data_IF_495148854256
#
_entry.id   IF_495148854256
#
_cell.length_a   1.000
_cell.length_b   1.000
_cell.length_c   1.000
_cell.angle_alpha   90.00
_cell.angle_beta   90.00
_cell.angle_gamma   90.00
#
_symmetry.space_group_name_H-M   'P 1'
#
loop_
_entity.id
_entity.type
_entity.pdbx_description
1 polymer ?
#
# COMPACT_ATOMS: atom_id res chain seq x y z
N UNK A 1 -32.50 -2.76 -2.87
CA UNK A 1 -31.57 -2.48 -3.92
C UNK A 1 -31.83 -2.20 -5.31
N UNK A 2 -31.50 -1.62 -5.74
CA UNK A 2 -31.70 -1.70 -7.66
C UNK A 2 -30.72 -2.84 -8.26
N UNK A 3 -30.83 -3.53 -9.02
CA UNK A 3 -30.02 -4.16 -9.25
C UNK A 3 -29.46 -3.53 -10.68
N UNK A 4 -30.20 -2.86 -11.11
CA UNK A 4 -29.87 -2.07 -12.30
C UNK A 4 -29.42 -0.81 -12.00
N UNK A 5 -28.08 -0.57 -12.55
CA UNK A 5 -27.59 0.80 -12.54
C UNK A 5 -28.72 1.82 -12.85
N UNK A 6 -29.54 2.88 -12.69
CA UNK A 6 -30.76 3.20 -13.48
C UNK A 6 -30.66 5.33 -13.69
N UNK A 7 -28.94 5.48 -13.20
CA UNK A 7 -29.27 6.87 -12.79
C UNK A 7 -28.07 7.44 -13.80
N UNK A 8 -27.97 8.79 -14.40
CA UNK A 8 -27.21 9.18 -15.22
C UNK A 8 -25.55 9.23 -14.79
N UNK A 9 -25.71 8.62 -13.67
CA UNK A 9 -23.72 8.91 -12.80
C UNK A 9 -22.93 8.37 -14.49
N UNK A 10 -23.46 7.42 -14.81
CA UNK A 10 -22.61 5.97 -16.07
C UNK A 10 -22.53 6.72 -17.04
N UNK A 11 -23.72 7.45 -17.39
CA UNK A 11 -23.19 8.71 -18.73
C UNK A 11 -22.65 9.89 -18.57
N UNK A 12 -22.58 10.14 -17.76
CA UNK A 12 -21.68 11.62 -17.29
C UNK A 12 -20.20 10.91 -16.76
N UNK A 13 -20.44 10.00 -16.55
CA UNK A 13 -18.82 9.55 -16.31
C UNK A 13 -18.10 8.93 -18.02
N UNK A 14 -19.45 8.33 -18.39
CA UNK A 14 -18.62 8.25 -20.24
C UNK A 14 -18.25 9.64 -20.61
N UNK A 15 -19.78 10.47 -20.62
CA UNK A 15 -19.14 11.75 -21.02
C UNK A 15 -17.77 12.52 -20.97
N UNK A 16 -17.68 12.54 -19.50
CA UNK A 16 -16.37 12.61 -18.96
C UNK A 16 -15.32 12.28 -19.61
N UNK A 17 -15.19 10.81 -19.41
CA UNK A 17 -14.01 9.96 -20.65
C UNK A 17 -14.15 10.48 -21.91
N UNK A 18 -14.94 10.54 -23.04
CA UNK A 18 -15.21 11.17 -24.18
C UNK A 18 -14.26 12.53 -24.37
N UNK A 19 -14.73 13.55 -23.18
CA UNK A 19 -13.85 14.56 -23.15
C UNK A 19 -12.61 14.93 -23.11
N UNK A 20 -12.35 14.02 -22.41
CA UNK A 20 -10.92 13.71 -21.19
C UNK A 20 -10.78 13.96 -20.30
N UNK A 21 -11.92 14.48 -19.56
CA UNK A 21 -12.23 14.89 -18.22
C UNK A 21 -11.88 13.89 -16.75
N UNK A 22 -12.24 12.58 -17.46
CA UNK A 22 -11.49 11.80 -15.75
C UNK A 22 -10.30 12.29 -15.06
N UNK A 23 -11.14 12.21 -14.07
CA UNK A 23 -10.09 12.21 -12.69
C UNK A 23 -9.09 10.67 -13.00
N UNK A 24 -7.98 11.55 -12.95
CA UNK A 24 -6.91 10.40 -12.24
C UNK A 24 -6.67 9.91 -11.13
N UNK A 25 -6.37 9.03 -10.80
CA UNK A 25 -6.30 8.49 -9.24
C UNK A 25 -5.04 9.63 -9.05
N UNK A 26 -4.58 9.47 -7.73
CA UNK A 26 -3.61 10.53 -7.30
C UNK A 26 -1.99 10.24 -7.45
N UNK A 27 -1.13 11.32 -7.68
CA UNK A 27 0.13 10.73 -8.03
C UNK A 27 1.30 10.27 -7.28
N UNK A 28 1.94 9.84 -7.39
CA UNK A 28 3.09 9.67 -6.24
C UNK A 28 4.16 10.25 -6.00
N UNK A 29 4.01 11.80 -6.93
CA UNK A 29 4.74 12.73 -6.90
C UNK A 29 6.20 12.40 -8.07
N UNK A 30 6.00 11.39 -8.39
CA UNK A 30 7.15 10.83 -9.58
C UNK A 30 6.25 11.28 -10.75
N UNK A 31 6.81 11.25 -11.75
CA UNK A 31 5.99 11.21 -12.70
C UNK A 31 6.40 10.07 -13.99
N UNK A 32 7.27 9.59 -13.54
CA UNK A 32 7.61 8.43 -14.48
C UNK A 32 7.07 7.03 -13.18
N UNK A 33 6.94 7.17 -12.54
CA UNK A 33 5.95 5.95 -11.06
C UNK A 33 4.82 6.24 -11.54
N UNK A 34 4.00 7.49 -11.77
CA UNK A 34 2.16 7.77 -12.44
C UNK A 34 2.20 6.93 -13.59
N UNK A 35 3.00 6.55 -14.09
CA UNK A 35 2.60 6.06 -15.51
C UNK A 35 2.27 4.84 -15.22
N UNK A 36 2.02 3.84 -13.96
CA UNK A 36 2.45 2.61 -13.81
C UNK A 36 1.40 2.80 -12.43
N UNK A 37 1.91 3.36 -11.27
CA UNK A 37 1.25 3.32 -10.33
C UNK A 37 0.46 4.65 -10.16
N UNK A 38 -1.11 4.64 -9.77
CA UNK A 38 -1.60 5.95 -9.05
C UNK A 38 -2.47 5.05 -7.74
N UNK A 39 -2.31 6.56 -6.50
CA UNK A 39 -3.85 6.00 -5.64
C UNK A 39 -5.01 6.08 -6.03
N UNK A 40 -5.52 4.79 -6.01
CA UNK A 40 -6.91 4.98 -5.99
C UNK A 40 -7.24 4.18 -5.16
N UNK A 41 -9.01 4.40 -4.78
CA UNK A 41 -9.99 3.76 -3.71
C UNK A 41 -10.10 2.19 -4.16
N UNK A 42 -9.12 1.60 -4.63
CA UNK A 42 -9.35 -0.05 -5.08
C UNK A 42 -8.67 -1.22 -4.36
N UNK A 43 -9.23 -2.06 -4.74
CA UNK A 43 -8.44 -3.51 -4.15
C UNK A 43 -6.98 -4.18 -4.62
N UNK A 44 -6.15 -3.33 -4.11
CA UNK A 44 -4.74 -3.78 -4.35
C UNK A 44 -4.46 -4.60 -3.31
N UNK A 45 -3.58 -6.05 -4.45
CA UNK A 45 -2.78 -7.07 -3.83
C UNK A 45 -1.24 -6.55 -4.23
N UNK A 46 0.04 -6.94 -2.80
CA UNK A 46 0.88 -6.98 -3.19
C UNK A 46 1.94 -7.88 -2.96
N UNK A 47 2.19 -8.63 -3.80
CA UNK A 47 3.23 -10.01 -3.42
C UNK A 47 4.76 -9.87 -3.37
N UNK A 48 5.31 -10.77 -3.34
CA UNK A 48 6.82 -11.03 -3.53
C UNK A 48 7.76 -11.98 -2.48
N UNK A 49 8.83 -12.65 -2.32
CA UNK A 49 9.25 -13.16 -1.59
C UNK A 49 9.62 -13.01 0.01
N UNK A 50 10.06 -13.41 0.77
CA UNK A 50 9.99 -13.08 2.06
C UNK A 50 11.43 -12.67 2.06
N UNK A 51 11.47 -11.23 3.14
CA UNK A 51 12.56 -10.51 3.41
C UNK A 51 13.58 -9.72 2.48
N UNK A 52 11.99 -9.53 1.06
CA UNK A 52 12.45 -8.37 -0.11
C UNK A 52 12.40 -6.82 0.68
N UNK A 53 11.55 -6.53 1.88
CA UNK A 53 11.15 -5.87 2.08
C UNK A 53 9.90 -5.15 1.01
N UNK A 54 9.23 -6.11 1.44
CA UNK A 54 7.49 -5.37 0.92
C UNK A 54 7.00 -4.44 2.02
N UNK A 55 6.98 -4.76 3.14
CA UNK A 55 6.42 -4.12 3.96
C UNK A 55 6.90 -2.55 4.00
N UNK A 56 8.48 -2.44 4.39
CA UNK A 56 9.23 -1.36 4.41
C UNK A 56 8.79 -0.24 3.30
N UNK A 57 9.01 -1.02 1.73
CA UNK A 57 8.01 -0.29 0.26
C UNK A 57 6.71 0.00 0.55
N UNK A 58 5.83 -0.87 1.04
CA UNK A 58 4.47 -0.52 0.61
C UNK A 58 4.20 0.60 2.22
N UNK A 59 4.82 0.64 3.01
CA UNK A 59 4.76 1.71 4.66
C UNK A 59 5.47 2.98 3.67
N UNK A 60 6.34 2.85 2.55
CA UNK A 60 6.80 4.45 2.63
C UNK A 60 5.61 4.77 1.49
N UNK A 61 5.20 4.10 0.63
CA UNK A 61 4.16 4.23 -0.46
C UNK A 61 2.75 5.16 0.61
N UNK A 62 2.25 4.76 1.61
CA UNK A 62 1.53 4.69 2.67
C UNK A 62 1.93 6.11 3.30
N UNK A 63 3.39 6.53 3.68
CA UNK A 63 3.39 7.49 4.04
C UNK A 63 3.30 8.48 3.24
N UNK A 64 3.90 8.65 2.20
CA UNK A 64 3.71 9.02 0.78
C UNK A 64 2.55 9.96 0.72
N UNK A 65 1.24 8.81 0.86
CA UNK A 65 -0.19 9.35 0.23
C UNK A 65 -0.38 10.09 1.34
N UNK A 66 -0.21 9.79 2.49
CA UNK A 66 -0.53 10.68 3.94
C UNK A 66 0.05 12.19 3.73
N UNK A 67 1.04 12.15 3.06
CA UNK A 67 2.15 13.79 3.14
C UNK A 67 1.63 14.45 2.14
N UNK A 68 1.39 13.77 1.07
CA UNK A 68 0.86 14.34 -0.02
C UNK A 68 -0.41 14.60 -0.41
N UNK A 69 -1.33 13.58 -0.08
CA UNK A 69 -2.60 13.75 0.01
C UNK A 69 -3.75 13.90 0.71
N UNK A 70 -2.84 13.76 2.46
CA UNK A 70 -3.55 13.53 3.16
C UNK A 70 -4.32 12.23 4.21
N UNK A 71 -4.28 11.26 3.29
CA UNK A 71 -4.90 10.19 3.37
C UNK A 71 -4.78 9.57 4.90
N UNK A 72 -5.45 9.40 5.21
CA UNK A 72 -5.82 8.55 7.01
C UNK A 72 -6.03 6.82 6.56
N UNK A 73 -4.98 6.01 6.98
CA UNK A 73 -5.01 4.38 7.04
C UNK A 73 -5.24 3.96 8.17
N UNK A 74 -6.04 2.95 8.45
CA UNK A 74 -6.08 1.88 9.36
C UNK A 74 -4.92 0.70 8.85
N UNK A 75 -3.65 0.49 9.87
CA UNK A 75 -2.95 -0.42 9.53
C UNK A 75 -2.86 -1.86 10.73
N UNK A 76 -2.67 -3.05 10.06
CA UNK A 76 -3.11 -4.20 10.37
C UNK A 76 -1.72 -4.39 10.18
N UNK A 77 -0.25 -5.51 11.53
CA UNK A 77 1.11 -5.86 10.93
C UNK A 77 0.58 -6.73 11.93
N UNK A 78 0.73 -8.24 11.63
CA UNK A 78 0.76 -9.00 12.77
C UNK A 78 2.36 -9.43 13.12
N UNK A 79 3.35 -9.27 12.20
CA UNK A 79 4.53 -9.64 12.26
C UNK A 79 5.56 -8.77 12.84
N UNK A 80 5.07 -6.88 12.70
CA UNK A 80 5.30 -6.04 13.08
C UNK A 80 5.00 -5.72 14.59
N UNK A 81 5.81 -5.17 15.63
CA UNK A 81 5.27 -4.05 16.70
C UNK A 81 4.83 -3.08 16.58
N UNK A 82 3.39 -2.54 16.90
CA UNK A 82 2.74 -1.50 16.49
C UNK A 82 3.46 -0.17 16.59
N UNK A 83 4.47 -0.05 17.67
CA UNK A 83 5.72 0.97 17.99
C UNK A 83 6.61 0.90 16.46
N UNK A 84 7.23 -0.24 16.22
CA UNK A 84 8.36 -0.39 15.00
C UNK A 84 7.22 0.31 13.53
N UNK A 85 5.86 -0.05 13.61
CA UNK A 85 5.42 0.50 12.04
C UNK A 85 5.19 2.22 12.28
N UNK A 86 4.75 2.53 13.44
CA UNK A 86 4.77 3.77 13.98
C UNK A 86 6.33 4.62 13.77
N UNK A 87 7.64 4.11 14.36
CA UNK A 87 9.03 4.65 14.17
C UNK A 87 9.18 4.28 12.69
N UNK A 88 8.73 3.62 11.82
CA UNK A 88 9.07 3.61 10.50
C UNK A 88 8.41 4.83 9.60
N UNK A 89 7.26 5.25 9.55
CA UNK A 89 6.24 6.10 9.55
C UNK A 89 7.08 7.47 9.91
N UNK A 90 7.11 7.42 11.25
CA UNK A 90 7.72 8.82 11.79
C UNK A 90 9.39 8.97 10.72
N UNK A 91 10.13 7.91 10.83
CA UNK A 91 11.35 8.46 10.07
C UNK A 91 11.17 8.33 8.52
N UNK A 92 10.18 7.63 8.25
CA UNK A 92 10.06 8.63 6.41
C UNK A 92 9.13 9.07 6.24
N UNK A 93 8.22 10.21 7.33
CA UNK A 93 8.18 11.49 6.98
C UNK A 93 9.26 12.64 7.22
N UNK A 94 10.00 12.16 7.91
CA UNK A 94 11.19 12.93 8.45
C UNK A 94 12.26 13.03 7.47
N UNK A 95 12.81 11.99 6.56
CA UNK A 95 13.92 11.37 6.78
C UNK A 95 15.03 11.29 7.48
N UNK A 96 14.63 11.10 8.80
CA UNK A 96 15.73 10.84 9.71
C UNK A 96 15.32 9.65 10.74
N UNK A 97 16.43 9.36 11.41
CA UNK A 97 16.44 8.10 12.39
C UNK A 97 16.18 8.74 13.43
N UNK A 98 14.54 7.68 14.14
CA UNK A 98 14.08 8.34 15.47
C UNK A 98 15.07 8.45 16.68
N UNK A 99 16.47 7.62 16.47
CA UNK A 99 17.45 8.28 17.84
C UNK A 99 18.05 9.68 17.31
N UNK A 100 18.45 10.21 15.69
CA UNK A 100 18.94 11.60 15.81
C UNK A 100 17.96 12.16 15.75
N UNK A 101 16.33 12.31 15.91
CA UNK A 101 15.30 13.38 16.19
C UNK A 101 15.66 13.95 17.84
N UNK A 102 15.20 14.98 17.70
CA UNK A 102 15.37 15.94 19.39
C UNK A 102 13.73 15.35 20.11
N UNK A 103 13.75 15.62 21.26
CA UNK A 103 12.15 15.45 21.64
C UNK A 103 11.22 16.48 21.10
N UNK A 104 11.46 17.05 20.64
CA UNK A 104 10.11 18.16 20.00
C UNK A 104 10.04 17.43 18.94
N UNK A 105 10.72 17.04 18.02
CA UNK A 105 11.03 16.42 16.47
C UNK A 105 10.33 15.03 16.69
N UNK A 106 10.44 14.28 17.46
CA UNK A 106 9.96 12.96 17.86
C UNK A 106 8.16 13.05 18.19
N UNK A 107 8.29 14.55 19.24
CA UNK A 107 6.77 14.95 19.58
C UNK A 107 5.87 15.18 18.41
N UNK A 108 6.38 16.04 17.36
CA UNK A 108 5.22 16.40 16.42
C UNK A 108 5.29 15.38 15.07
N UNK A 109 6.49 14.72 15.08
CA UNK A 109 6.12 13.43 14.24
C UNK A 109 5.19 12.27 14.90
N UNK A 110 5.12 11.71 15.62
CA UNK A 110 4.09 11.04 16.80
C UNK A 110 3.18 11.86 16.09
N UNK A 111 2.62 12.79 16.65
CA UNK A 111 1.47 13.29 16.09
C UNK A 111 0.94 13.23 15.14
N UNK A 112 1.76 13.20 14.21
CA UNK A 112 1.12 13.30 12.70
C UNK A 112 0.83 11.94 12.26
N UNK A 113 1.50 11.17 12.56
CA UNK A 113 1.29 9.69 12.80
C UNK A 113 0.06 9.42 13.49
N UNK A 114 -0.45 9.92 14.25
CA UNK A 114 -1.50 9.61 15.18
C UNK A 114 -2.67 10.08 14.48
N UNK A 115 -2.50 11.11 13.96
CA UNK A 115 -3.36 11.72 13.16
C UNK A 115 -3.98 10.84 11.69
N UNK A 116 -2.59 10.52 10.81
CA UNK A 116 -3.05 10.16 9.86
C UNK A 116 -3.00 8.49 9.98
N UNK A 117 -3.10 7.81 10.94
CA UNK A 117 -2.34 6.21 11.04
C UNK A 117 -2.87 5.65 12.26
N UNK A 118 -3.78 4.92 11.96
CA UNK A 118 -4.99 3.87 13.33
C UNK A 118 -4.07 2.54 12.92
N UNK A 119 -2.95 2.24 13.74
CA UNK A 119 -2.79 0.66 14.00
C UNK A 119 -2.96 -0.01 15.23
N UNK A 120 -3.88 -1.44 14.14
CA UNK A 120 -4.38 -2.31 15.35
C UNK A 120 -3.74 -2.88 15.85
N UNK A 121 -3.86 -3.11 17.12
CA UNK A 121 -3.03 -3.87 18.31
C UNK A 121 -3.00 -5.72 17.32
N UNK A 122 -1.89 -6.09 17.76
CA UNK A 122 -2.07 -7.51 17.00
C UNK A 122 -1.56 -8.36 18.38
N UNK A 123 -1.78 -8.54 19.42
CA UNK A 123 -1.78 -9.17 20.40
C UNK A 123 -2.58 -10.74 20.51
N UNK A 124 -3.47 -9.77 19.39
CA UNK A 124 -4.44 -11.33 18.85
C UNK A 124 -4.15 -11.22 17.16
N UNK A 125 -4.49 -12.14 16.57
CA UNK A 125 -4.76 -12.88 15.29
C UNK A 125 -6.27 -12.98 14.91
N UNK A 126 -6.54 -12.23 13.98
CA UNK A 126 -7.63 -11.40 13.56
C UNK A 126 -8.15 -12.54 12.26
N UNK A 127 -9.28 -13.00 11.91
CA UNK A 127 -9.74 -13.18 10.80
C UNK A 127 -9.94 -12.43 9.66
N UNK A 128 -10.26 -12.38 8.27
CA UNK A 128 -10.72 -10.87 7.37
C UNK A 128 -11.98 -10.41 8.24
N UNK A 129 -12.86 -11.53 8.53
CA UNK A 129 -14.28 -10.99 9.05
C UNK A 129 -14.04 -10.13 9.83
N UNK A 130 -13.31 -10.54 11.09
CA UNK A 130 -12.53 -9.38 11.86
C UNK A 130 -12.34 -8.00 11.65
N UNK A 131 -11.41 -8.24 10.84
CA UNK A 131 -10.69 -7.08 10.59
C UNK A 131 -12.15 -5.91 9.68
N UNK A 132 -12.67 -6.79 8.82
CA UNK A 132 -13.93 -5.50 8.18
C UNK A 132 -14.73 -5.08 9.30
N UNK A 133 -15.36 -5.63 10.12
CA UNK A 133 -16.05 -5.06 11.05
C UNK A 133 -15.00 -4.55 12.14
N UNK A 134 -14.49 -4.57 12.20
CA UNK A 134 -12.87 -3.77 13.18
C UNK A 134 -13.14 -2.12 12.23
N UNK A 135 -12.96 -2.44 10.74
CA UNK A 135 -13.09 -1.20 10.14
C UNK A 135 -14.48 -0.35 9.99
N UNK A 136 -15.47 -1.57 9.66
CA UNK A 136 -17.10 -0.35 9.94
C UNK A 136 -16.94 0.39 11.28
N UNK A 137 -16.43 0.15 12.41
CA UNK A 137 -16.18 0.54 13.65
C UNK A 137 -15.52 1.53 14.03
N UNK A 138 -14.40 1.98 12.92
CA UNK A 138 -13.07 2.75 12.75
C UNK A 138 -14.38 4.21 12.14
N UNK A 139 -14.83 3.60 10.76
CA UNK A 139 -15.35 4.52 9.99
C UNK A 139 -16.31 5.06 10.25
N UNK A 140 -16.88 4.63 11.35
CA UNK A 140 -18.33 5.06 12.20
C UNK A 140 -17.75 6.78 13.53
N UNK A 141 -16.28 6.63 13.47
CA UNK A 141 -15.67 7.81 14.74
C UNK A 141 -14.87 8.32 13.47
N UNK A 142 -14.78 8.20 12.84
CA UNK A 142 -13.51 9.22 12.09
C UNK A 142 -13.50 8.91 10.32
N UNK A 143 -13.20 9.65 9.78
CA UNK A 143 -13.25 9.39 8.12
C UNK A 143 -11.56 8.34 7.95
N UNK A 144 -11.29 7.77 6.93
CA UNK A 144 -11.03 6.78 5.92
C UNK A 144 -10.59 6.36 5.32
N UNK A 145 -9.37 7.04 4.33
CA UNK A 145 -9.01 6.66 3.21
C UNK A 145 -9.20 5.42 2.50
N UNK A 146 -7.89 4.25 3.17
CA UNK A 146 -7.20 3.07 3.39
C UNK A 146 -7.10 1.96 4.86
N UNK A 147 -6.77 0.98 4.22
CA UNK A 147 -6.65 -0.05 5.12
C UNK A 147 -5.10 -0.96 4.32
N UNK A 148 -4.16 -1.37 5.17
CA UNK A 148 -3.21 -2.21 5.05
C UNK A 148 -3.08 -3.06 6.11
N UNK A 149 -2.95 -4.44 5.28
CA UNK A 149 -3.29 -6.11 6.24
C UNK A 149 -1.59 -6.50 5.63
N UNK A 150 -0.83 -6.74 6.63
CA UNK A 150 0.45 -6.94 6.57
C UNK A 150 1.18 -8.66 7.83
N UNK A 151 0.83 -9.52 7.17
CA UNK A 151 0.78 -10.12 5.73
C UNK A 151 -0.48 -10.41 6.17
N UNK A 152 -1.09 -10.40 4.67
CA UNK A 152 -2.87 -11.56 4.76
C UNK A 152 -2.85 -13.02 5.55
N UNK A 153 -1.77 -13.36 4.53
CA UNK A 153 -1.17 -14.89 5.25
C UNK A 153 -1.01 -15.27 6.72
N UNK A 154 -1.34 -14.12 7.57
CA UNK A 154 -0.85 -14.31 8.77
C UNK A 154 -2.47 -14.15 9.51
N UNK A 155 -3.31 -13.93 8.64
CA UNK A 155 -4.62 -13.86 9.64
C UNK A 155 -5.52 -15.40 9.62
N UNK A 156 -6.10 -15.39 10.77
CA UNK A 156 -6.94 -16.59 11.26
C UNK A 156 -8.20 -17.43 10.39
N UNK A 157 -7.50 -18.61 9.52
CA UNK A 157 -8.52 -19.03 8.33
C UNK A 157 -9.69 -19.69 9.32
N UNK A 158 -10.75 -18.51 9.55
CA UNK A 158 -11.93 -19.29 10.53
C UNK A 158 -12.76 -19.91 9.38
N UNK A 159 -12.41 -21.05 9.33
CA UNK A 159 -13.21 -22.06 8.58
C UNK A 159 -14.22 -23.15 9.80
N UNK A 160 -14.47 -22.84 10.50
CA UNK A 160 -15.19 -23.65 11.34
C UNK A 160 -16.49 -23.57 11.17
N UNK A 161 -16.91 -25.11 11.12
CA UNK A 161 -18.94 -25.16 10.70
C UNK A 161 -19.02 -24.96 9.18
N UNK A 162 -17.58 -24.67 8.19
CA UNK A 162 -18.09 -24.35 6.65
C UNK A 162 -17.60 -25.64 6.24
N UNK A 163 -18.04 -26.34 5.11
CA UNK A 163 -17.74 -27.32 4.11
C UNK A 163 -16.81 -26.41 3.15
N UNK A 164 -15.95 -25.40 3.02
CA UNK A 164 -15.69 -24.93 2.49
C UNK A 164 -14.05 -25.53 2.54
N UNK A 165 -13.47 -25.28 1.17
CA UNK A 165 -11.95 -25.69 0.72
C UNK A 165 -10.79 -24.44 1.60
N UNK A 166 -10.27 -24.82 1.89
CA UNK A 166 -9.11 -23.20 1.84
C UNK A 166 -9.08 -22.74 0.79
N UNK A 167 -8.92 -22.70 -0.59
CA UNK A 167 -8.60 -22.01 -1.67
C UNK A 167 -10.23 -21.30 -1.95
N UNK A 168 -11.22 -21.80 -1.51
CA UNK A 168 -12.53 -21.23 -1.39
C UNK A 168 -12.39 -20.27 -0.15
N UNK A 169 -11.95 -20.75 0.49
CA UNK A 169 -11.65 -19.17 1.78
C UNK A 169 -11.72 -17.84 0.96
N UNK A 170 -9.91 -18.35 0.46
CA UNK A 170 -9.32 -17.26 0.39
C UNK A 170 -9.95 -16.37 -1.10
N UNK A 171 -10.76 -17.05 -1.30
CA UNK A 171 -11.51 -16.27 -2.31
C UNK A 171 -12.91 -15.45 -2.45
N UNK A 172 -13.40 -16.40 -0.99
CA UNK A 172 -14.59 -15.22 0.02
C UNK A 172 -13.57 -14.22 0.38
N UNK A 173 -12.27 -14.79 0.90
CA UNK A 173 -12.10 -13.44 1.91
C UNK A 173 -11.36 -12.56 0.60
N UNK A 174 -11.30 -12.66 -0.47
CA UNK A 174 -10.43 -11.59 -1.56
C UNK A 174 -11.97 -11.32 -1.82
N UNK A 175 -13.06 -11.74 -2.54
CA UNK A 175 -13.92 -11.11 -2.57
C UNK A 175 -14.71 -10.21 -1.71
N UNK A 176 -15.11 -10.66 -0.45
CA UNK A 176 -15.26 -9.68 0.32
C UNK A 176 -14.72 -7.79 0.76
N UNK A 177 -13.06 -8.32 0.40
CA UNK A 177 -12.09 -7.04 0.51
C UNK A 177 -12.97 -6.17 -0.66
N UNK A 178 -12.90 -6.39 -1.72
CA UNK A 178 -13.50 -6.28 -2.70
C UNK A 178 -14.87 -5.48 -2.71
N UNK A 179 -15.65 -5.91 -2.41
CA UNK A 179 -16.90 -5.67 -1.85
C UNK A 179 -16.93 -4.44 -1.13
N UNK A 180 -16.16 -4.44 0.01
CA UNK A 180 -15.66 -3.95 1.12
C UNK A 180 -15.26 -2.49 0.38
N UNK A 181 -14.04 -2.56 -0.41
CA UNK A 181 -13.58 -1.52 -1.00
C UNK A 181 -14.49 -0.58 -1.86
N UNK A 182 -15.65 -1.20 -2.25
CA UNK A 182 -16.01 -0.69 -3.40
C UNK A 182 -17.42 0.06 -2.90
N UNK A 183 -18.09 -1.07 -1.78
CA UNK A 183 -19.24 -0.14 -0.83
C UNK A 183 -19.36 0.93 0.19
N UNK A 184 -17.35 1.21 0.57
CA UNK A 184 -17.27 2.33 1.47
C UNK A 184 -16.24 2.94 1.03
N UNK A 185 -16.13 2.99 -0.86
CA UNK A 185 -14.97 4.22 -1.50
C UNK A 185 -13.40 4.18 -0.51
N UNK A 186 -13.45 3.08 -0.50
CA UNK A 186 -11.62 3.35 0.65
C UNK A 186 -10.77 1.88 -0.07
N UNK A 187 -9.70 2.36 -0.38
CA UNK A 187 -8.44 1.75 -0.64
C UNK A 187 -8.33 0.59 0.17
N UNK A 188 -8.41 -1.07 -0.17
CA UNK A 188 -8.31 -1.74 0.72
C UNK A 188 -7.09 -2.86 0.09
N UNK A 189 -5.62 -2.57 0.47
CA UNK A 189 -4.04 -3.19 0.58
C UNK A 189 -4.03 -4.32 1.30
N UNK A 190 -3.96 -5.30 0.40
CA UNK A 190 -3.45 -6.82 1.10
C UNK A 190 -1.61 -6.65 0.80
N UNK A 191 -0.83 -7.16 1.86
CA UNK A 191 0.50 -7.86 1.56
C UNK A 191 0.17 -9.40 1.47
N UNK A 192 0.95 -9.81 0.60
CA UNK A 192 1.10 -11.61 0.86
C UNK A 192 1.70 -11.48 0.67
N UNK A 193 2.81 -12.95 1.17
CA UNK A 193 3.80 -13.85 0.21
C UNK A 193 3.57 -14.63 -1.14
N UNK A 194 4.97 -14.96 -1.78
CA UNK A 194 4.74 -16.03 -2.33
C UNK A 194 5.22 -17.08 -2.29
N UNK A 195 4.50 -18.16 -2.86
CA UNK A 195 4.60 -19.12 -2.67
C UNK A 195 5.94 -20.22 -2.85
N UNK A 196 6.63 -20.64 -1.90
CA UNK A 196 8.10 -21.43 -2.08
C UNK A 196 8.43 -21.64 -3.17
N UNK A 197 7.54 -22.39 -4.31
CA UNK A 197 7.77 -22.65 -5.79
C UNK A 197 8.47 -21.43 -6.79
N UNK A 198 7.83 -20.45 -6.27
CA UNK A 198 8.12 -18.93 -7.06
C UNK A 198 9.88 -18.45 -6.80
N UNK A 199 10.21 -19.22 -5.27
CA UNK A 199 11.12 -18.72 -4.97
C UNK A 199 12.79 -19.63 -5.93
N UNK A 200 12.37 -20.85 -5.99
CA UNK A 200 13.39 -21.75 -6.86
C UNK A 200 13.35 -21.07 -8.48
N UNK A 201 12.66 -20.11 -8.81
CA UNK A 201 12.90 -19.76 -9.87
C UNK A 201 13.99 -18.82 -10.04
N UNK A 202 14.97 -19.18 -11.02
CA UNK A 202 16.44 -18.24 -10.76
C UNK A 202 16.56 -17.37 -12.00
N UNK A 203 16.81 -16.17 -12.03
CA UNK A 203 17.30 -15.64 -13.37
C UNK A 203 18.86 -16.38 -14.03
N UNK A 204 19.25 -15.74 -15.45
CA UNK A 204 20.67 -15.69 -15.33
C UNK A 204 21.78 -15.58 -14.37
N UNK A 205 21.83 -14.81 -13.72
CA UNK A 205 22.31 -13.94 -12.14
C UNK A 205 22.74 -15.28 -11.58
N UNK A 206 21.72 -16.19 -11.11
CA UNK A 206 21.23 -17.14 -10.23
C UNK A 206 20.67 -16.19 -9.17
N UNK A 207 20.23 -15.96 -8.77
CA UNK A 207 19.36 -15.02 -8.15
C UNK A 207 18.00 -15.49 -8.03
N UNK A 208 17.06 -15.42 -6.94
CA UNK A 208 15.43 -15.67 -7.57
C UNK A 208 15.16 -14.58 -8.15
N UNK A 209 14.13 -14.65 -9.42
CA UNK A 209 13.32 -13.48 -10.30
C UNK A 209 11.96 -13.07 -9.61
N UNK A 210 11.75 -12.26 -9.55
CA UNK A 210 10.42 -11.58 -9.09
C UNK A 210 9.28 -12.41 -9.68
N UNK A 211 8.66 -12.90 -8.09
CA UNK A 211 7.16 -13.30 -8.90
C UNK A 211 5.88 -13.00 -9.59
N UNK A 212 5.78 -13.78 -10.41
CA UNK A 212 4.31 -13.48 -10.99
C UNK A 212 3.51 -13.40 -9.87
N UNK A 213 1.97 -12.94 -10.51
CA UNK A 213 1.12 -12.45 -9.26
C UNK A 213 0.38 -13.63 -9.48
N UNK A 214 0.40 -14.81 -10.08
CA UNK A 214 -0.38 -16.23 -9.77
C UNK A 214 0.76 -16.89 -8.71
N UNK A 215 1.78 -16.30 -8.53
CA UNK A 215 2.69 -17.25 -7.51
C UNK A 215 2.25 -16.79 -6.70
N UNK A 216 1.34 -15.75 -6.05
CA UNK A 216 1.01 -15.55 -4.58
C UNK A 216 -0.16 -16.79 -4.09
N UNK A 217 0.20 -17.09 -2.70
CA UNK A 217 -0.05 -18.03 -1.54
C UNK A 217 -1.77 -17.64 -1.65
N UNK A 218 -2.97 -18.81 -2.35
CA UNK A 218 -4.17 -18.46 -2.59
C UNK A 218 -3.86 -18.89 -3.77
N UNK A 219 -3.14 -18.72 -4.68
CA UNK A 219 -3.04 -18.47 -5.99
C UNK A 219 -3.78 -17.72 -7.10
N UNK A 220 -4.03 -17.75 -8.26
CA UNK A 220 -4.96 -16.65 -9.44
C UNK A 220 -6.68 -16.47 -9.05
N UNK A 221 -6.85 -16.63 -8.06
CA UNK A 221 -7.96 -16.13 -7.07
C UNK A 221 -7.99 -15.24 -6.76
N UNK A 222 -7.46 -14.96 -6.29
CA UNK A 222 -6.37 -13.54 -5.80
C UNK A 222 -5.79 -12.70 -7.33
N UNK A 223 -5.31 -12.71 -7.72
CA UNK A 223 -5.57 -12.10 -8.98
C UNK A 223 -6.60 -11.22 -9.95
N UNK A 224 -7.68 -12.36 -9.52
CA UNK A 224 -8.43 -12.52 -10.26
C UNK A 224 -9.53 -10.92 -9.62
N UNK A 225 -9.58 -11.65 -9.00
CA UNK A 225 -10.60 -10.28 -7.56
C UNK A 225 -9.36 -8.75 -7.15
N UNK A 226 -8.46 -8.88 -7.37
CA UNK A 226 -7.50 -7.38 -7.20
C UNK A 226 -8.28 -6.51 -8.46
N UNK A 227 -8.00 -5.49 -8.33
CA UNK A 227 -8.19 -4.08 -9.15
C UNK A 227 -6.94 -3.89 -9.33
N UNK A 228 -6.10 -3.88 -8.70
CA UNK A 228 -4.56 -3.86 -9.18
C UNK A 228 -3.41 -4.60 -8.53
N UNK A 229 -2.38 -5.12 -8.73
CA UNK A 229 -1.42 -6.12 -8.47
C UNK A 229 -0.10 -5.53 -8.94
N UNK A 230 0.77 -5.70 -7.30
CA UNK A 230 1.90 -5.32 -7.55
C UNK A 230 2.87 -6.39 -7.24
N UNK A 231 4.16 -6.24 -7.79
CA UNK A 231 4.85 -7.12 -7.18
C UNK A 231 6.09 -6.36 -6.20
N UNK A 232 6.91 -6.50 -5.13
CA UNK A 232 7.92 -5.98 -5.01
C UNK A 232 8.88 -6.95 -4.98
N UNK A 233 9.78 -6.76 -5.36
CA UNK A 233 11.16 -7.46 -5.38
C UNK A 233 12.20 -7.05 -5.14
N UNK A 234 13.49 -7.48 -4.55
CA UNK A 234 14.84 -7.30 -4.48
C UNK A 234 15.72 -8.42 -4.34
N UNK A 235 16.93 -8.79 -5.31
CA UNK A 235 17.92 -9.00 -5.18
C UNK A 235 18.96 -9.16 -3.73
N UNK A 236 18.10 -9.39 -2.47
CA UNK A 236 19.00 -9.51 -1.11
C UNK A 236 20.04 -10.32 -1.09
N UNK A 237 20.52 -11.31 -1.72
CA UNK A 237 21.49 -12.21 -1.98
C UNK A 237 22.28 -11.69 -2.84
N UNK A 238 22.04 -10.67 -3.55
CA UNK A 238 23.15 -10.40 -4.42
C UNK A 238 24.87 -9.56 -4.11
N UNK A 239 25.77 -10.01 -4.45
CA UNK A 239 27.16 -9.81 -3.94
C UNK A 239 27.43 -8.33 -4.07
N UNK A 240 26.53 -7.38 -4.96
CA UNK A 240 26.64 -6.37 -5.83
C UNK A 240 25.74 -5.60 -4.68
N UNK A 241 26.62 -4.60 -3.46
CA UNK A 241 25.61 -3.75 -2.54
C UNK A 241 24.42 -2.84 -2.82
N UNK A 242 25.11 -2.33 -4.51
CA UNK A 242 23.95 -1.22 -5.25
C UNK A 242 22.89 -2.40 -5.36
N UNK A 243 22.43 -3.58 -6.08
CA UNK A 243 21.55 -4.43 -6.27
C UNK A 243 20.94 -4.68 -5.12
N UNK A 244 21.37 -4.87 -3.83
CA UNK A 244 20.95 -4.96 -2.78
C UNK A 244 20.30 -4.28 -2.29
N UNK A 245 20.24 -3.13 -2.44
CA UNK A 245 19.26 -1.59 -1.71
C UNK A 245 18.32 -1.68 -2.71
N UNK A 246 18.15 -1.99 -4.16
CA UNK A 246 17.33 -1.48 -5.07
C UNK A 246 15.77 -2.58 -4.99
N UNK A 247 14.81 -1.74 -4.50
CA UNK A 247 13.68 -2.30 -4.98
C UNK A 247 13.11 -2.18 -6.04
N UNK A 248 12.90 -3.11 -6.42
CA UNK A 248 11.83 -3.30 -7.77
C UNK A 248 10.39 -3.59 -7.71
N UNK A 249 9.25 -2.47 -8.13
CA UNK A 249 7.91 -2.32 -7.95
C UNK A 249 7.76 -2.82 -9.63
N UNK A 250 7.24 -3.42 -9.77
CA UNK A 250 6.60 -4.21 -10.42
C UNK A 250 5.04 -4.02 -10.66
N UNK A 251 3.95 -3.43 -11.52
CA UNK A 251 2.89 -3.64 -11.34
C UNK A 251 2.50 -4.49 -12.30
N UNK A 252 1.32 -5.59 -12.03
CA UNK A 252 1.55 -6.50 -12.89
C UNK A 252 0.32 -6.67 -13.56
N UNK A 253 -1.09 -5.92 -12.49
CA UNK A 253 -2.28 -5.62 -13.02
C UNK A 253 -2.73 -4.17 -12.79
N UNK A 254 -3.48 -3.64 -13.71
CA UNK A 254 -4.45 -2.29 -13.61
C UNK A 254 -5.84 -2.42 -14.17
N UNK A 255 -6.76 -2.57 -13.67
CA UNK A 255 -8.15 -3.39 -13.97
C UNK A 255 -8.68 -1.64 -14.83
N UNK A 256 -8.95 -0.73 -14.20
CA UNK A 256 -9.44 0.27 -14.30
C UNK A 256 -8.10 1.67 -14.87
N UNK A 257 -7.67 1.30 -16.64
CA UNK A 257 -6.64 1.98 -17.38
C UNK A 257 -7.08 3.28 -17.03
N UNK A 258 -8.03 3.87 -17.43
CA UNK A 258 -8.83 4.89 -17.96
C UNK A 258 -8.41 5.86 -16.87
N UNK A 259 -8.55 5.65 -15.13
CA UNK A 259 -8.21 6.59 -14.11
C UNK A 259 -7.03 6.38 -13.93
N UNK A 260 -6.10 5.71 -14.89
CA UNK A 260 -4.66 6.09 -15.03
C UNK A 260 -3.56 5.04 -14.14
N UNK A 261 -2.68 4.70 -14.49
CA UNK A 261 -1.44 3.45 -14.25
C UNK A 261 -1.41 2.62 -15.49
N UNK A 262 -0.73 1.72 -15.56
CA UNK A 262 -0.67 0.52 -16.07
C UNK A 262 0.52 -0.25 -16.25
N UNK A 263 0.41 -1.93 -16.54
CA UNK A 263 1.58 -2.81 -15.88
C UNK A 263 2.89 -2.34 -16.59
N UNK A 264 3.90 -2.22 -15.75
CA UNK A 264 5.08 -2.18 -16.07
C UNK A 264 5.84 -3.16 -17.02
N UNK A 265 6.97 -2.66 -17.86
CA UNK A 265 7.32 -3.64 -18.91
C UNK A 265 7.87 -4.89 -17.66
N UNK A 266 8.05 -6.21 -18.20
CA UNK A 266 8.67 -6.94 -17.12
C UNK A 266 10.12 -6.53 -17.06
N UNK A 267 11.01 -6.80 -17.62
CA UNK A 267 12.50 -6.11 -18.22
C UNK A 267 12.37 -4.88 -17.29
N UNK A 268 11.81 -3.76 -17.02
CA UNK A 268 12.33 -2.19 -16.52
C UNK A 268 11.02 -2.19 -15.79
N UNK A 269 11.03 -2.56 -14.57
CA UNK A 269 10.34 -2.43 -13.43
C UNK A 269 10.72 -0.80 -12.58
N UNK A 270 9.51 -0.51 -11.91
CA UNK A 270 10.15 1.10 -11.06
C UNK A 270 10.82 0.81 -10.25
N UNK A 271 12.10 1.31 -10.02
CA UNK A 271 13.04 1.17 -9.04
C UNK A 271 13.01 2.22 -7.97
N UNK A 272 13.06 1.94 -6.13
CA UNK A 272 13.20 2.56 -5.48
C UNK A 272 14.51 2.05 -4.50
N UNK A 273 15.61 3.13 -4.18
CA UNK A 273 16.72 2.58 -3.79
C UNK A 273 17.08 3.14 -1.89
N UNK A 274 16.64 2.29 -1.23
CA UNK A 274 16.74 2.36 -0.18
C UNK A 274 17.62 2.87 0.26
N UNK A 275 17.81 4.07 1.36
CA UNK A 275 19.14 5.33 1.69
C UNK A 275 19.75 4.83 2.30
N UNK A 276 20.98 5.14 2.90
CA UNK A 276 21.99 4.51 3.68
C UNK A 276 21.41 4.66 5.22
N UNK A 277 20.65 5.87 5.64
CA UNK A 277 20.15 5.88 6.60
C UNK A 277 18.77 5.02 7.09
N UNK A 278 18.11 4.55 5.97
CA UNK A 278 16.60 3.52 6.34
C UNK A 278 15.75 4.23 6.53
N UNK A 279 16.04 5.28 5.93
CA UNK A 279 14.65 6.38 6.30
C UNK A 279 13.80 7.32 5.16
N UNK A 280 14.25 6.43 4.54
CA UNK A 280 13.19 6.40 3.02
C UNK A 280 14.20 5.93 1.63
N UNK A 281 14.00 6.31 0.44
CA UNK A 281 13.95 5.77 -0.83
C UNK A 281 14.48 7.24 -1.90
N UNK A 282 15.85 6.35 -2.58
CA UNK A 282 16.16 7.37 -3.31
C UNK A 282 15.38 7.06 -5.05
N UNK A 283 15.72 7.87 -5.91
CA UNK A 283 15.16 7.27 -7.14
C UNK A 283 16.88 6.88 -7.53
N UNK A 284 17.15 6.40 -9.01
CA UNK A 284 18.26 6.15 -9.19
C UNK A 284 19.63 6.56 -9.49
N UNK A 285 18.72 8.27 -9.86
CA UNK A 285 19.81 9.14 -9.86
C UNK A 285 19.82 9.43 -8.66
N UNK A 286 19.39 9.42 -7.57
CA UNK A 286 20.19 9.60 -6.32
C UNK A 286 19.51 10.90 -4.91
N UNK A 287 18.35 11.48 -6.05
CA UNK A 287 17.42 12.06 -5.51
C UNK A 287 16.57 11.51 -4.53
N UNK A 288 15.68 12.03 -3.39
CA UNK A 288 14.67 11.64 -2.67
C UNK A 288 13.65 11.19 -3.52
N UNK A 289 12.92 9.76 -3.52
CA UNK A 289 11.98 9.55 -4.08
C UNK A 289 10.55 9.92 -3.40
N UNK A 290 9.47 10.24 -4.64
CA UNK A 290 8.24 10.48 -4.51
C UNK A 290 7.91 11.67 -3.60
N UNK A 291 7.97 12.27 -2.42
CA UNK A 291 8.06 13.01 -1.41
C UNK A 291 8.99 13.97 -0.85
N UNK A 292 9.36 15.01 -0.50
CA UNK A 292 9.89 15.44 0.34
C UNK A 292 9.85 15.69 2.20
N UNK A 293 10.56 15.62 2.61
CA UNK A 293 10.48 15.25 4.02
C UNK A 293 9.43 16.44 4.67
N UNK A 294 8.79 16.38 5.99
CA UNK A 294 7.61 17.25 6.31
C UNK A 294 8.98 17.54 7.50
N UNK A 295 8.97 19.32 7.70
CA UNK A 295 9.87 19.78 8.35
C UNK A 295 8.37 20.62 9.69
N UNK A 296 8.14 19.78 10.67
CA UNK A 296 7.19 19.90 11.53
C UNK A 296 7.53 20.93 12.45
N UNK A 297 8.92 21.26 12.69
CA UNK A 297 8.81 22.74 13.57
C UNK A 297 8.37 23.72 12.86
N UNK A 298 8.54 23.55 11.81
CA UNK A 298 8.20 25.00 10.86
C UNK A 298 6.64 25.06 10.82
N UNK A 299 6.25 24.09 10.47
CA UNK A 299 4.65 23.99 9.80
C UNK A 299 4.44 24.71 11.66
N UNK A 300 4.34 24.35 12.88
CA UNK A 300 4.41 24.86 13.83
C UNK A 300 4.44 26.37 14.55
N UNK A 301 5.21 27.21 13.62
CA UNK A 301 5.66 28.13 13.73
C UNK A 301 4.35 29.19 12.53
N UNK A 302 3.83 28.41 11.65
CA UNK A 302 3.26 29.06 10.83
C UNK A 302 1.80 29.45 11.87
N UNK A 303 1.46 30.74 11.51
CA UNK A 303 0.51 30.74 12.40
C UNK A 303 -0.69 30.57 11.66
N UNK A 304 -1.39 30.59 12.70
CA UNK A 304 -3.18 29.54 12.03
C UNK A 304 -3.77 30.81 10.79
N UNK A 305 -4.09 30.78 10.24
CA UNK A 305 -4.64 31.53 8.89
C UNK A 305 -6.03 31.05 9.53
N UNK A 306 -6.72 32.05 10.31
CA UNK A 306 -7.95 32.30 11.23
C UNK A 306 -8.48 32.92 9.83
N UNK A 307 -9.22 32.23 8.69
CA UNK A 307 -9.97 32.60 7.80
C UNK A 307 -11.69 33.06 9.02
N UNK A 308 -11.52 34.04 9.65
CA UNK A 308 -12.78 34.15 9.54
C UNK A 308 -13.77 34.82 8.70
N UNK A 309 -14.66 33.83 8.09
CA UNK A 309 -15.43 34.12 6.98
C UNK A 309 -16.37 35.16 8.03
N UNK A 310 -16.10 36.55 7.63
CA UNK A 310 -17.42 37.85 8.10
C UNK A 310 -18.38 37.60 6.76
#
# INVERSE_FOLDING_TARGET
MSFISSDDSDFRWIDDYSQGKIQLGLGTGDPKFDEFFRYKKEFLIINGHSNVGKTTTALYLIANSAVQHGWKWVIYSSENRTASVKMSLMQFAMDKKVADMTYSERKEAYSWVQEHFTVINNEQVYSYADIILFMEKVMRQQDIDAIFIDPYNSLKLDMKGTNIGVHDYHYEAASEFLTFSKANDIAVWLNCHSGTEAQRRKGPDGLPVAPYAEDTEGGGKFVNRADCFVTIHRKVQSADPNIRKMSEIHVRKVREVETGGAPTPLEDPYCLIMNLSHTGFTTRIGQRALFQPINFLEQAQMPMNINFLG
#
